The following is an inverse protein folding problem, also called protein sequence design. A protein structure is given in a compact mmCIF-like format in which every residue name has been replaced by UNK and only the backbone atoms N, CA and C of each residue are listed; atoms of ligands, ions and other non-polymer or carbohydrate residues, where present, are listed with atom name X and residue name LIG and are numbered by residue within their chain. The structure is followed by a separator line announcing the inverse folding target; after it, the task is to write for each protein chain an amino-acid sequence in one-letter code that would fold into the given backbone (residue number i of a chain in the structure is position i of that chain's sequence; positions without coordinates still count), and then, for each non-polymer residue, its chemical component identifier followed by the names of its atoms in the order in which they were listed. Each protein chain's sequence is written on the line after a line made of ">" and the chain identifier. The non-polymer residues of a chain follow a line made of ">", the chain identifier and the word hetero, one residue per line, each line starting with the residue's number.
data_IF_737804883239
#
_entry.id   IF_737804883239
#
_cell.length_a   1.000
_cell.length_b   1.000
_cell.length_c   1.000
_cell.angle_alpha   90.00
_cell.angle_beta   90.00
_cell.angle_gamma   90.00
#
_symmetry.space_group_name_H-M   'P 1'
#
loop_
_entity.id
_entity.type
_entity.pdbx_description
1 polymer ?
#
# COMPACT_ATOMS: atom_id res chain seq x y z
N UNK A 1 18.42 -19.97 5.07
CA UNK A 1 17.80 -19.34 4.19
C UNK A 1 16.91 -18.05 4.37
N UNK A 2 15.84 -18.47 5.25
CA UNK A 2 15.11 -17.70 6.09
C UNK A 2 15.61 -16.62 6.31
N UNK A 3 16.46 -16.87 7.79
CA UNK A 3 16.96 -15.85 8.42
C UNK A 3 17.64 -14.68 7.76
N UNK A 4 18.59 -15.14 6.69
CA UNK A 4 19.26 -14.45 5.64
C UNK A 4 19.00 -13.16 5.15
N UNK A 5 17.39 -14.27 4.48
CA UNK A 5 16.45 -12.71 3.75
C UNK A 5 16.05 -11.81 4.85
N UNK A 6 15.28 -12.32 5.92
CA UNK A 6 15.12 -11.67 6.74
C UNK A 6 16.30 -10.14 6.98
N UNK A 7 16.99 -10.48 7.35
CA UNK A 7 18.13 -9.68 7.45
C UNK A 7 17.93 -8.48 6.28
N UNK A 8 19.09 -8.63 4.91
CA UNK A 8 18.58 -8.28 4.05
C UNK A 8 16.88 -7.18 3.84
N UNK A 9 15.97 -7.81 3.87
CA UNK A 9 14.68 -7.20 3.79
C UNK A 9 14.76 -5.92 5.00
N UNK A 10 15.06 -5.99 6.48
CA UNK A 10 15.16 -5.58 7.47
C UNK A 10 16.11 -4.38 6.85
N UNK A 11 17.27 -4.70 6.97
CA UNK A 11 18.08 -2.94 6.44
C UNK A 11 17.33 -2.63 4.85
N UNK A 12 16.98 -2.75 4.12
CA UNK A 12 16.36 -2.08 3.44
C UNK A 12 14.95 -1.36 3.68
N UNK A 13 14.18 -1.99 4.54
CA UNK A 13 12.96 -1.16 5.20
C UNK A 13 14.24 -0.01 5.67
N UNK A 14 14.85 -0.11 7.00
CA UNK A 14 15.63 0.67 7.75
C UNK A 14 15.90 1.89 7.28
N UNK A 15 16.72 1.28 5.76
CA UNK A 15 17.58 2.92 4.62
C UNK A 15 16.60 3.12 4.33
N UNK A 16 15.32 2.86 4.05
CA UNK A 16 13.90 3.42 3.36
C UNK A 16 13.15 4.67 3.87
N UNK A 17 12.84 3.94 5.21
CA UNK A 17 11.83 4.53 6.20
C UNK A 17 12.46 4.43 7.69
N UNK A 18 12.01 5.86 7.61
CA UNK A 18 11.96 6.49 9.32
C UNK A 18 10.67 7.12 9.92
N UNK A 19 10.33 6.08 11.15
CA UNK A 19 9.07 7.39 12.18
C UNK A 19 9.27 8.65 12.23
N UNK A 20 8.35 9.03 12.78
CA UNK A 20 8.44 10.72 12.82
C UNK A 20 9.49 11.09 14.01
N UNK A 21 9.83 10.88 14.63
CA UNK A 21 11.13 10.80 15.29
C UNK A 21 12.28 10.87 14.18
N UNK A 22 12.59 10.03 13.35
CA UNK A 22 13.54 9.99 12.87
C UNK A 22 14.50 8.35 12.85
N UNK A 23 13.65 7.51 13.71
CA UNK A 23 14.52 6.08 13.62
C UNK A 23 14.34 5.49 12.66
N UNK A 24 14.76 4.44 12.45
CA UNK A 24 14.74 3.50 11.14
C UNK A 24 13.45 2.46 11.79
N UNK A 25 12.56 2.37 10.74
CA UNK A 25 11.38 1.55 10.52
C UNK A 25 11.86 0.30 10.87
N UNK A 26 11.54 -0.59 12.50
CA UNK A 26 11.97 -2.07 12.85
C UNK A 26 10.58 -3.13 12.24
N UNK A 27 10.64 -3.94 11.75
CA UNK A 27 9.75 -4.51 11.49
C UNK A 27 10.25 -5.86 12.27
N UNK A 28 8.81 -6.74 12.44
CA UNK A 28 8.86 -8.34 13.13
C UNK A 28 8.98 -9.01 12.27
N UNK A 29 9.89 -10.70 12.21
CA UNK A 29 10.08 -11.49 11.60
C UNK A 29 9.04 -11.95 10.27
N UNK A 30 7.95 -12.01 11.09
CA UNK A 30 6.44 -12.07 10.12
C UNK A 30 6.46 -10.99 9.57
N UNK A 31 5.85 -9.77 9.78
CA UNK A 31 6.32 -8.68 8.89
C UNK A 31 6.97 -8.16 7.75
N UNK A 32 8.30 -8.61 8.30
CA UNK A 32 9.38 -8.96 7.16
C UNK A 32 8.56 -9.86 6.02
N UNK A 33 8.09 -11.05 6.10
CA UNK A 33 7.89 -12.08 5.58
C UNK A 33 6.68 -11.44 4.73
N UNK A 34 5.72 -10.81 5.03
CA UNK A 34 4.55 -9.93 4.63
C UNK A 34 4.83 -8.92 3.39
N UNK A 35 6.42 -8.14 3.84
CA UNK A 35 6.88 -6.90 3.08
C UNK A 35 7.53 -7.87 2.03
N UNK A 36 8.40 -8.86 2.27
CA UNK A 36 8.89 -9.58 1.26
C UNK A 36 7.97 -10.13 -0.11
N UNK A 37 6.97 -10.68 0.71
CA UNK A 37 5.83 -11.29 -0.28
C UNK A 37 5.62 -10.17 -1.72
N UNK A 38 5.22 -8.72 -0.89
CA UNK A 38 4.14 -7.85 -1.56
C UNK A 38 5.20 -6.94 -1.93
N UNK A 39 6.61 -6.63 -2.05
CA UNK A 39 7.20 -5.77 -2.25
C UNK A 39 8.56 -6.40 -3.36
N UNK A 40 8.94 -7.48 -2.70
CA UNK A 40 9.43 -8.84 -3.92
C UNK A 40 8.49 -9.19 -4.71
N UNK A 41 7.34 -9.08 -4.95
CA UNK A 41 6.08 -10.05 -5.83
C UNK A 41 6.38 -11.62 -6.02
N UNK A 42 6.97 -12.32 -4.46
CA UNK A 42 7.34 -13.48 -4.91
C UNK A 42 6.47 -14.74 -5.50
N UNK A 43 4.99 -14.08 -5.39
CA UNK A 43 4.15 -15.24 -5.44
C UNK A 43 2.68 -14.32 -6.99
N UNK A 44 2.29 -14.87 -7.56
CA UNK A 44 1.09 -14.30 -8.27
C UNK A 44 -0.05 -14.18 -7.35
N UNK A 45 -0.47 -14.92 -6.68
CA UNK A 45 -1.25 -14.69 -5.38
C UNK A 45 -0.57 -15.42 -4.10
N UNK A 46 -0.97 -14.83 -3.18
CA UNK A 46 -1.11 -14.71 -1.69
C UNK A 46 -1.72 -15.13 -0.62
N UNK A 47 -1.91 -15.86 -0.13
CA UNK A 47 -3.10 -15.60 0.99
C UNK A 47 -2.49 -15.42 2.72
N UNK A 48 -2.70 -14.33 3.11
CA UNK A 48 -2.02 -14.13 4.45
C UNK A 48 -2.89 -14.09 5.46
N UNK A 49 -2.55 -15.31 6.18
CA UNK A 49 -3.25 -14.98 7.46
C UNK A 49 -2.69 -14.88 9.19
N UNK A 50 -3.16 -13.55 9.77
CA UNK A 50 -2.51 -13.27 10.79
C UNK A 50 -3.31 -12.91 12.73
N UNK A 51 -2.87 -12.82 12.84
CA UNK A 51 -3.69 -12.53 14.37
C UNK A 51 -4.05 -10.99 14.24
N UNK A 52 -5.17 -10.24 14.97
CA UNK A 52 -5.50 -9.53 15.21
C UNK A 52 -4.39 -8.10 15.17
N UNK A 53 -4.35 -6.89 15.17
CA UNK A 53 -3.20 -5.93 15.78
C UNK A 53 -1.88 -6.35 15.30
N UNK A 54 -1.75 -7.31 14.53
CA UNK A 54 0.08 -7.88 13.82
C UNK A 54 0.65 -6.83 12.96
N UNK A 55 -0.20 -5.57 13.05
CA UNK A 55 0.58 -4.37 12.05
C UNK A 55 0.05 -4.84 10.16
N UNK A 56 -0.66 -5.76 10.13
CA UNK A 56 -0.54 -6.17 8.66
C UNK A 56 -1.15 -4.93 7.83
N UNK A 57 -2.12 -4.63 8.12
CA UNK A 57 -2.54 -3.40 7.09
C UNK A 57 -1.62 -2.04 7.24
N UNK A 58 -0.58 -1.82 7.97
CA UNK A 58 0.42 -0.95 8.43
C UNK A 58 1.57 -1.48 7.39
N UNK A 59 2.26 -2.75 7.37
CA UNK A 59 3.45 -3.43 6.62
C UNK A 59 2.76 -3.41 4.86
N UNK A 60 1.39 -3.97 4.90
CA UNK A 60 0.35 -3.92 3.16
C UNK A 60 0.95 -2.58 2.64
N UNK A 61 0.58 -0.84 3.41
CA UNK A 61 0.71 -0.11 3.25
C UNK A 61 2.28 0.32 2.88
N UNK A 62 2.99 -0.03 3.56
CA UNK A 62 4.61 0.41 3.62
C UNK A 62 5.18 -0.90 2.29
N UNK A 63 4.56 -1.95 2.58
CA UNK A 63 5.30 -2.65 0.98
C UNK A 63 4.68 -2.08 -0.45
N UNK A 64 3.35 -1.89 -0.30
CA UNK A 64 2.59 -1.14 -1.80
C UNK A 64 3.57 -0.23 -2.00
N UNK A 65 4.02 0.88 -1.09
CA UNK A 65 4.61 2.49 -1.06
C UNK A 65 5.89 2.14 -1.90
N UNK A 66 6.58 1.06 -1.11
CA UNK A 66 7.51 0.60 -1.74
C UNK A 66 7.89 0.32 -3.04
N UNK A 67 6.54 -0.26 -3.73
CA UNK A 67 6.45 -0.69 -4.87
C UNK A 67 6.69 0.61 -5.75
N UNK A 68 5.87 1.14 -5.57
CA UNK A 68 5.26 2.27 -6.25
C UNK A 68 5.66 3.33 -6.68
N UNK A 69 6.72 3.24 -5.63
CA UNK A 69 8.53 4.77 -4.96
C UNK A 69 9.40 3.89 -6.28
N UNK A 70 9.36 2.63 -6.66
CA UNK A 70 11.08 1.87 -7.69
C UNK A 70 10.21 1.54 -8.78
N UNK A 71 9.31 1.11 -9.02
CA UNK A 71 8.96 0.66 -10.19
C UNK A 71 7.32 1.66 -10.29
N UNK A 72 7.38 1.43 -12.36
CA UNK A 72 5.95 2.48 -12.82
C UNK A 72 4.88 1.47 -12.36
N UNK A 73 4.79 0.95 -11.35
CA UNK A 73 3.22 0.29 -11.22
C UNK A 73 2.36 0.86 -10.05
N UNK A 74 1.12 0.35 -10.91
CA UNK A 74 -0.26 0.84 -9.83
C UNK A 74 -0.60 -0.01 -8.93
N UNK A 75 -0.92 -0.37 -7.71
CA UNK A 75 -1.56 -0.82 -7.05
C UNK A 75 -2.51 -0.29 -5.95
N UNK A 76 -3.73 -1.06 -5.95
CA UNK A 76 -4.86 -1.14 -5.02
C UNK A 76 -5.25 -1.50 -4.37
N UNK A 77 -5.35 -1.15 -2.66
CA UNK A 77 -5.93 -1.73 -1.74
C UNK A 77 -7.15 -1.50 -1.14
N UNK A 78 -7.77 -3.04 -1.69
CA UNK A 78 -9.35 -2.68 -1.12
C UNK A 78 -9.44 -3.04 0.48
N UNK A 79 -9.85 -2.31 1.30
CA UNK A 79 -10.37 -2.36 2.79
C UNK A 79 -12.04 -2.32 3.00
N UNK A 80 -12.66 -3.37 3.59
CA UNK A 80 -14.21 -3.41 3.80
C UNK A 80 -14.80 -2.42 4.24
N UNK A 81 -14.17 -1.67 5.27
CA UNK A 81 -14.99 -0.17 5.74
C UNK A 81 -13.83 0.86 5.27
N UNK A 82 -14.58 2.21 5.62
CA UNK A 82 -14.03 3.46 5.04
C UNK A 82 -12.74 3.89 5.79
N UNK A 83 -13.18 3.72 7.48
CA UNK A 83 -12.16 4.07 8.21
C UNK A 83 -11.10 3.06 8.24
N UNK A 84 -10.80 1.72 8.08
CA UNK A 84 -9.60 0.90 7.52
C UNK A 84 -8.91 1.59 6.37
N UNK A 85 -10.00 1.82 4.93
CA UNK A 85 -9.44 2.30 4.01
C UNK A 85 -8.30 3.79 4.47
N UNK A 86 -9.21 4.63 5.01
CA UNK A 86 -8.15 5.89 5.92
C UNK A 86 -6.60 5.46 7.06
N UNK A 87 -6.84 4.54 7.45
CA UNK A 87 -5.89 4.18 8.53
C UNK A 87 -4.95 3.88 7.64
N UNK A 88 -4.89 2.87 6.24
CA UNK A 88 -4.01 2.44 5.57
C UNK A 88 -3.16 3.27 4.54
N UNK A 89 -4.07 4.30 4.03
CA UNK A 89 -3.59 5.53 3.34
C UNK A 89 -3.25 6.29 4.13
N UNK A 90 -3.21 6.60 5.80
CA UNK A 90 -2.94 7.66 6.83
C UNK A 90 -1.62 6.99 7.08
N UNK A 91 -1.09 5.61 7.45
CA UNK A 91 0.28 5.39 7.39
C UNK A 91 1.39 5.27 5.58
N UNK A 92 0.74 5.35 4.97
CA UNK A 92 1.49 5.38 3.40
C UNK A 92 1.57 6.96 3.39
N UNK A 93 0.34 8.03 3.46
CA UNK A 93 1.14 9.34 3.47
C UNK A 93 2.18 9.31 4.79
N UNK A 94 2.06 9.28 5.83
CA UNK A 94 3.02 9.58 7.00
C UNK A 94 4.28 9.10 6.69
N UNK A 95 4.57 7.47 6.08
CA UNK A 95 5.70 7.23 5.49
C UNK A 95 6.44 8.03 3.88
N UNK A 96 5.49 8.69 3.40
CA UNK A 96 5.77 10.26 2.43
C UNK A 96 6.73 10.97 2.75
N UNK A 97 5.93 11.69 3.59
CA UNK A 97 6.27 12.36 4.26
C UNK A 97 7.44 12.37 5.55
N UNK A 98 7.98 11.53 5.90
CA UNK A 98 8.84 11.29 6.73
C UNK A 98 10.06 11.04 6.13
N UNK A 99 10.13 10.18 5.01
CA UNK A 99 11.18 10.30 3.87
C UNK A 99 11.31 10.89 3.13
N UNK A 100 12.39 11.75 3.06
CA UNK A 100 13.03 12.35 1.92
C UNK A 100 13.17 12.20 0.44
N UNK A 101 14.00 11.19 0.48
CA UNK A 101 13.62 10.39 -1.15
C UNK A 101 12.39 9.68 -1.47
N UNK A 102 11.59 9.21 -0.67
CA UNK A 102 9.94 9.29 -1.07
C UNK A 102 8.86 10.20 -1.48
N UNK A 103 9.43 11.52 -0.47
CA UNK A 103 8.78 12.79 -0.70
C UNK A 103 8.78 13.30 -2.14
N UNK A 104 10.50 13.41 -2.16
CA UNK A 104 10.93 14.03 -3.74
C UNK A 104 10.44 13.42 -5.01
N UNK A 105 9.30 11.81 -4.63
CA UNK A 105 8.87 11.26 -5.83
C UNK A 105 7.38 11.19 -6.10
N UNK A 106 6.80 11.83 -4.87
CA UNK A 106 5.50 12.31 -4.79
C UNK A 106 5.47 13.63 -5.76
N UNK A 107 3.97 12.93 -6.34
CA UNK A 107 3.11 14.69 -7.30
C UNK A 107 2.11 15.16 -6.18
N UNK A 108 2.65 16.23 -5.93
CA UNK A 108 1.73 17.06 -5.38
C UNK A 108 0.41 17.07 -5.74
N UNK A 109 -1.11 16.97 -5.87
CA UNK A 109 -2.21 17.21 -7.09
C UNK A 109 -2.12 18.84 -7.35
N UNK A 110 -2.36 19.50 -8.47
CA UNK A 110 -2.65 20.99 -8.28
C UNK A 110 -3.49 21.54 -7.43
N UNK A 111 -2.91 22.33 -6.69
CA UNK A 111 -4.04 23.59 -5.85
C UNK A 111 -3.95 22.75 -4.67
N UNK A 112 -2.99 21.92 -4.30
CA UNK A 112 -2.55 21.23 -3.03
C UNK A 112 -1.88 21.64 -2.22
N UNK A 113 -1.25 21.26 -0.87
CA UNK A 113 -0.04 21.47 -0.20
C UNK A 113 0.58 20.43 -0.04
N UNK A 114 2.22 20.32 0.19
CA UNK A 114 2.73 19.22 1.49
C UNK A 114 2.08 18.76 2.35
N UNK A 115 1.90 20.07 3.47
CA UNK A 115 1.58 20.39 4.78
C UNK A 115 -0.45 20.16 5.04
N UNK A 116 -1.04 20.17 3.69
CA UNK A 116 -2.26 19.56 3.65
C UNK A 116 -2.52 18.43 3.42
N UNK A 117 -2.10 18.06 2.75
CA UNK A 117 -2.19 16.26 2.68
C UNK A 117 -1.88 15.78 3.85
N UNK A 118 -0.24 16.39 4.37
CA UNK A 118 -0.19 14.98 5.77
C UNK A 118 -0.95 15.49 6.77
N UNK A 119 -1.33 16.60 6.99
CA UNK A 119 -2.31 16.99 8.40
C UNK A 119 -3.75 16.68 8.08
N UNK A 120 -3.86 16.52 7.01
CA UNK A 120 -5.64 16.23 6.43
C UNK A 120 -5.97 14.76 6.38
N UNK A 121 -4.54 13.60 6.07
CA UNK A 121 -4.58 12.38 5.60
C UNK A 121 -5.92 12.17 4.74
N UNK A 122 -6.46 12.95 3.78
CA UNK A 122 -7.93 13.07 3.16
C UNK A 122 -7.69 11.90 1.47
N UNK A 123 -6.99 11.81 1.12
CA UNK A 123 -6.30 11.38 0.18
C UNK A 123 -6.65 10.03 0.06
N UNK A 124 -7.25 9.25 -0.97
CA UNK A 124 -7.43 7.78 -1.40
C UNK A 124 -6.62 7.26 -2.43
N UNK A 125 -5.62 8.30 -3.11
CA UNK A 125 -5.09 7.94 -4.31
C UNK A 125 -3.56 9.08 -4.32
N UNK A 126 -2.17 8.17 -4.01
CA UNK A 126 -1.28 8.87 -4.44
C UNK A 126 -0.34 8.75 -5.55
N UNK A 127 0.29 9.86 -6.17
CA UNK A 127 1.22 9.27 -7.71
C UNK A 127 2.83 9.34 -7.18
N UNK A 128 3.30 8.88 -7.85
CA UNK A 128 4.88 9.03 -7.42
C UNK A 128 5.36 9.29 -8.91
N UNK A 129 6.58 10.02 -9.15
CA UNK A 129 7.17 10.03 -10.29
C UNK A 129 8.93 9.79 -10.28
N UNK A 130 9.04 8.48 -11.54
CA UNK A 130 10.42 8.11 -11.12
C UNK A 130 11.09 8.81 -12.07
N UNK A 131 12.33 9.04 -12.41
CA UNK A 131 13.87 9.53 -12.51
C UNK A 131 13.29 9.63 -14.32
N UNK A 132 12.97 8.57 -14.76
CA UNK A 132 12.63 8.53 -15.95
C UNK A 132 11.48 9.23 -17.25
N UNK A 133 10.83 9.48 -15.56
CA UNK A 133 9.05 9.93 -16.30
C UNK A 133 7.96 9.41 -16.04
N UNK A 134 8.30 7.79 -15.79
CA UNK A 134 7.20 6.92 -15.50
C UNK A 134 6.53 7.46 -14.64
N UNK A 135 5.83 6.33 -13.92
CA UNK A 135 4.64 6.70 -13.00
C UNK A 135 3.97 5.46 -12.54
N UNK A 136 4.02 5.49 -10.99
CA UNK A 136 3.73 4.68 -10.12
C UNK A 136 3.12 5.12 -9.38
N UNK A 137 1.90 4.53 -8.88
CA UNK A 137 0.38 5.01 -7.76
C UNK A 137 0.45 3.98 -7.43
N UNK A 138 -0.52 4.55 -5.76
CA UNK A 138 -1.39 3.90 -4.97
C UNK A 138 -2.56 4.41 -4.83
N UNK A 139 -3.62 3.75 -4.27
CA UNK A 139 -4.87 3.94 -3.91
C UNK A 139 -5.27 2.85 -2.96
N UNK A 140 -6.37 4.13 -2.14
CA UNK A 140 -7.15 2.65 -0.81
C UNK A 140 -8.39 3.16 -1.20
N UNK A 141 -9.36 1.84 -1.59
CA UNK A 141 -10.72 2.30 -1.64
C UNK A 141 -11.32 1.13 -0.51
N UNK A 142 -12.36 1.65 -0.29
CA UNK A 142 -13.39 1.06 0.75
C UNK A 142 -14.60 0.55 -0.16
N UNK A 143 -15.05 -0.58 0.21
CA UNK A 143 -16.01 -1.65 -0.39
C UNK A 143 -17.58 -0.67 0.04
N UNK A 144 -17.22 -0.46 1.25
CA UNK A 144 -18.61 -0.26 2.64
C UNK A 144 -19.39 0.97 1.42
N UNK A 145 -20.75 0.37 1.02
CA UNK A 145 -21.70 1.57 0.53
C UNK A 145 -21.57 1.10 -0.58
N UNK A 146 -20.88 0.42 -1.57
CA UNK A 146 -20.41 0.49 -3.10
C UNK A 146 -20.74 -0.91 -3.45
N UNK A 147 -21.16 -0.74 -4.94
CA UNK A 147 -21.76 -2.26 -5.17
C UNK A 147 -20.13 -2.41 -6.15
N UNK A 148 -20.26 -4.02 -6.05
CA UNK A 148 -19.34 -4.48 -6.91
C UNK A 148 -19.10 -3.88 -8.19
N UNK A 149 -19.58 -3.68 -9.16
CA UNK A 149 -19.30 -2.99 -10.29
C UNK A 149 -18.51 -1.55 -10.22
N UNK A 150 -18.83 -0.45 -9.29
CA UNK A 150 -18.20 1.03 -8.54
C UNK A 150 -16.66 0.07 -8.19
N UNK A 151 -16.73 -0.72 -7.63
CA UNK A 151 -15.13 -1.41 -7.15
C UNK A 151 -14.48 -1.70 -8.30
N UNK A 152 -14.70 -2.93 -8.96
CA UNK A 152 -14.25 -3.17 -10.20
C UNK A 152 -13.68 -1.86 -11.53
N UNK A 153 -14.68 -0.82 -11.60
CA UNK A 153 -14.45 0.53 -12.22
C UNK A 153 -13.20 1.00 -11.90
N UNK A 154 -13.49 1.56 -10.12
CA UNK A 154 -12.32 2.15 -9.90
C UNK A 154 -11.17 1.61 -9.64
N UNK A 155 -10.78 -0.19 -9.90
CA UNK A 155 -9.82 -0.59 -9.99
C UNK A 155 -9.11 -0.50 -11.27
N UNK A 156 -9.95 -0.84 -12.52
CA UNK A 156 -10.01 -0.55 -13.54
C UNK A 156 -9.45 0.60 -14.30
N UNK A 157 -10.16 1.78 -13.88
CA UNK A 157 -10.62 3.41 -14.03
C UNK A 157 -8.55 3.44 -13.57
N UNK A 158 -8.45 3.33 -12.65
CA UNK A 158 -6.49 3.40 -12.55
C UNK A 158 -6.04 2.60 -12.65
N UNK A 159 -6.29 1.34 -13.94
CA UNK A 159 -5.03 0.66 -14.60
C UNK A 159 -4.31 0.07 -13.13
N UNK A 160 -4.83 -1.02 -12.26
CA UNK A 160 -3.74 -1.22 -11.43
C UNK A 160 -4.01 -2.79 -11.55
N UNK A 161 -2.61 -3.22 -12.29
CA UNK A 161 -3.01 -5.19 -12.50
C UNK A 161 -2.71 -5.42 -11.11
N UNK A 162 -2.26 -4.92 -9.53
CA UNK A 162 -1.74 -5.37 -8.52
C UNK A 162 -2.91 -4.91 -7.48
N UNK A 163 -3.51 -6.08 -6.88
CA UNK A 163 -4.93 -5.67 -5.85
C UNK A 163 -4.71 -6.31 -4.62
N UNK A 164 -4.69 -5.62 -3.37
CA UNK A 164 -4.29 -6.21 -2.03
C UNK A 164 -5.85 -6.40 -1.57
N UNK A 165 -6.77 -7.08 -0.65
CA UNK A 165 -7.77 -7.69 -0.41
C UNK A 165 -7.10 -7.37 1.45
N UNK A 166 -7.64 -6.36 2.28
CA UNK A 166 -7.24 -6.37 3.61
C UNK A 166 -8.75 -6.31 4.02
N UNK A 167 -8.26 -6.97 5.42
CA UNK A 167 -9.56 -7.82 6.12
C UNK A 167 -10.23 -8.62 4.86
N UNK A 168 -9.97 -9.67 4.23
CA UNK A 168 -10.76 -10.39 2.90
C UNK A 168 -11.74 -11.07 3.74
N UNK A 169 -11.76 -11.40 4.95
CA UNK A 169 -13.27 -12.27 5.44
C UNK A 169 -14.30 -11.24 5.89
N UNK A 170 -14.23 -9.91 5.83
CA UNK A 170 -14.94 -9.17 6.30
C UNK A 170 -15.81 -7.95 4.80
N UNK A 171 -15.25 -9.18 3.14
CA UNK A 171 -15.74 -8.69 2.29
C UNK A 171 -16.72 -9.11 1.91
N UNK A 172 -18.05 -9.02 1.92
CA UNK A 172 -19.08 -10.06 0.92
C UNK A 172 -18.50 -10.69 0.08
N UNK A 173 -19.09 -11.46 -0.45
CA UNK A 173 -18.80 -12.85 -1.54
C UNK A 173 -18.90 -12.23 -2.74
N UNK A 174 -19.75 -11.13 -3.17
CA UNK A 174 -19.46 -11.12 -4.35
C UNK A 174 -18.60 -10.20 -5.09
N UNK A 175 -18.15 -9.17 -3.53
CA UNK A 175 -17.15 -8.23 -4.00
C UNK A 175 -15.74 -9.00 -4.61
N UNK A 176 -15.60 -9.99 -3.10
CA UNK A 176 -14.27 -10.73 -3.16
C UNK A 176 -14.50 -12.08 -4.42
N UNK A 177 -15.19 -11.84 -4.86
CA UNK A 177 -15.42 -13.03 -5.94
C UNK A 177 -15.15 -11.92 -7.23
N UNK A 178 -15.93 -10.87 -7.52
CA UNK A 178 -15.27 -10.69 -8.47
C UNK A 178 -14.06 -9.61 -9.19
N UNK A 179 -13.17 -9.39 -7.78
CA UNK A 179 -12.14 -8.83 -7.68
C UNK A 179 -10.88 -9.82 -8.15
N UNK A 180 -11.38 -11.01 -7.55
CA UNK A 180 -10.40 -12.63 -8.23
C UNK A 180 -10.68 -13.11 -9.41
N UNK A 181 -11.88 -12.74 -10.11
CA UNK A 181 -11.97 -12.90 -11.51
C UNK A 181 -11.64 -11.95 -12.52
N UNK A 182 -11.60 -10.77 -11.97
CA UNK A 182 -10.78 -9.46 -12.76
C UNK A 182 -9.74 -9.64 -13.12
N UNK A 183 -8.91 -10.18 -11.73
CA UNK A 183 -7.35 -10.44 -11.74
C UNK A 183 -6.62 -11.85 -12.67
N UNK A 184 -8.00 -12.60 -13.24
CA UNK A 184 -7.41 -13.89 -14.09
C UNK A 184 -7.20 -15.10 -12.84
#
# INVERSE_FOLDING_TARGET
>A
MKHYQNEITQRLVEDLYHDEAGDPVMLTPGQLEIFDIIAGRLYPRSWIGTYTQYGKSYTVGLAALTRVTHYPEKWTIVAPKADQARIIMGYIIDHVFDNEMVAKKFEIPKGESAERIRREKSKDKLTFRMADGSIGGVQVLSAQGKSKKKILDAVMGFGSPNVILDESSLLDDDHFAGIIRMLG
#
